data_IF_025067660426
#
_entry.id   IF_025067660426
#
_cell.length_a   1.000
_cell.length_b   1.000
_cell.length_c   1.000
_cell.angle_alpha   90.00
_cell.angle_beta   90.00
_cell.angle_gamma   90.00
#
_symmetry.space_group_name_H-M   'P 1'
#
loop_
_entity.id
_entity.type
_entity.pdbx_description
1 polymer ?
#
# COMPACT_ATOMS: atom_id res chain seq x y z
N UNK A 1 0.76 3.39 -9.37
CA UNK A 1 1.48 2.42 -8.53
C UNK A 1 0.23 0.94 -8.46
N UNK A 2 0.87 0.19 -8.04
CA UNK A 2 0.14 -1.57 -7.96
C UNK A 2 -0.16 -0.87 -6.45
N UNK A 3 -1.63 -1.85 -5.76
CA UNK A 3 -2.28 -1.55 -4.59
C UNK A 3 -0.96 -2.16 -3.79
N UNK A 4 -1.26 -3.37 -3.63
CA UNK A 4 -0.45 -3.83 -2.84
C UNK A 4 1.59 -3.70 -2.73
N UNK A 5 1.62 -3.03 -3.74
CA UNK A 5 2.86 -2.44 -3.78
C UNK A 5 3.17 -1.19 -3.10
N UNK A 6 2.06 -0.47 -2.68
CA UNK A 6 2.11 0.59 -2.26
C UNK A 6 2.30 0.25 -0.59
N UNK A 7 1.32 -1.06 -0.58
CA UNK A 7 1.10 -1.16 1.52
C UNK A 7 2.71 -1.96 1.16
N UNK A 8 3.68 -2.39 0.76
CA UNK A 8 4.86 -3.03 1.14
C UNK A 8 5.73 -1.53 0.89
N UNK A 9 5.39 -0.47 0.20
CA UNK A 9 6.34 0.23 0.16
C UNK A 9 5.87 1.38 1.67
N UNK A 10 4.81 1.35 1.96
CA UNK A 10 4.03 1.42 3.61
C UNK A 10 4.54 1.02 4.53
N UNK A 11 4.75 -0.33 4.64
CA UNK A 11 5.19 -1.07 5.41
C UNK A 11 7.37 -0.95 5.73
N UNK A 12 7.76 -0.95 4.68
CA UNK A 12 9.11 -0.55 4.67
C UNK A 12 9.29 0.54 5.21
N UNK A 13 8.78 1.68 4.57
CA UNK A 13 9.04 2.87 5.06
C UNK A 13 8.40 2.94 6.77
N UNK A 14 7.73 2.15 7.38
CA UNK A 14 7.41 2.09 8.78
C UNK A 14 8.68 1.58 9.57
N UNK A 15 9.53 0.60 9.36
CA UNK A 15 10.67 -0.19 9.50
C UNK A 15 11.62 0.59 9.40
N UNK A 16 12.21 1.42 10.53
CA UNK A 16 13.60 1.68 10.80
C UNK A 16 14.77 1.03 10.07
N UNK A 17 15.59 1.71 9.29
CA UNK A 17 16.78 1.35 8.51
C UNK A 17 16.59 0.43 7.41
N UNK A 18 15.98 0.09 6.98
CA UNK A 18 14.76 -0.37 5.41
C UNK A 18 15.53 1.04 4.22
N UNK A 19 15.88 0.40 3.22
CA UNK A 19 16.01 1.20 2.47
C UNK A 19 14.77 2.39 2.10
N UNK A 20 13.84 1.69 1.83
CA UNK A 20 12.71 2.75 1.68
C UNK A 20 12.20 4.09 3.17
N UNK A 21 12.60 3.80 4.24
CA UNK A 21 12.35 4.09 5.49
C UNK A 21 13.36 5.53 5.35
N UNK A 22 15.20 5.12 5.18
CA UNK A 22 16.06 5.84 5.00
C UNK A 22 15.76 6.80 3.71
N UNK A 23 15.54 6.55 2.31
CA UNK A 23 14.92 7.43 1.20
C UNK A 23 13.93 8.09 1.74
N UNK A 24 12.91 7.66 2.91
CA UNK A 24 12.13 8.77 3.10
C UNK A 24 12.57 9.95 4.37
N UNK A 25 13.74 9.62 4.73
CA UNK A 25 14.32 10.66 5.77
C UNK A 25 14.82 10.10 7.03
N UNK A 26 14.53 8.51 6.94
CA UNK A 26 14.68 7.84 8.49
C UNK A 26 13.83 7.78 9.24
N UNK A 27 14.26 7.29 10.31
CA UNK A 27 13.47 7.70 11.76
C UNK A 27 12.36 6.65 11.62
N UNK A 28 11.27 6.91 12.79
CA UNK A 28 9.89 5.94 12.94
C UNK A 28 8.87 7.12 12.16
N UNK A 29 8.66 5.92 11.30
CA UNK A 29 7.53 6.90 10.07
C UNK A 29 5.96 6.06 10.45
N UNK A 30 4.84 6.80 10.66
CA UNK A 30 3.78 5.78 10.34
C UNK A 30 2.92 6.28 8.98
N UNK A 31 3.36 6.98 8.29
CA UNK A 31 2.58 7.29 6.92
C UNK A 31 3.88 8.17 6.34
N UNK A 32 4.22 8.20 4.79
CA UNK A 32 4.64 9.16 3.92
C UNK A 32 3.93 8.90 2.30
N UNK A 33 4.19 10.28 1.82
CA UNK A 33 3.65 10.44 0.37
C UNK A 33 5.00 10.47 -0.43
N UNK A 34 4.76 9.58 -1.45
CA UNK A 34 5.79 9.12 -2.51
C UNK A 34 5.44 9.30 -3.83
N UNK A 35 5.92 9.68 -4.28
CA UNK A 35 6.19 9.91 -6.07
C UNK A 35 5.96 8.83 -6.93
N UNK A 36 5.26 8.55 -7.71
CA UNK A 36 5.16 7.58 -8.76
C UNK A 36 4.94 8.20 -10.27
N UNK A 37 4.81 7.31 -11.34
CA UNK A 37 5.29 8.09 -12.52
C UNK A 37 3.83 8.86 -13.28
N UNK A 38 2.76 9.03 -12.21
CA UNK A 38 1.20 9.33 -12.32
C UNK A 38 0.96 10.36 -11.45
N UNK A 39 2.24 10.44 -10.92
CA UNK A 39 1.83 11.80 -9.80
C UNK A 39 2.31 11.15 -7.64
N UNK A 40 1.61 11.46 -7.00
CA UNK A 40 1.72 11.42 -5.66
C UNK A 40 0.92 10.03 -4.93
N UNK A 41 1.20 9.56 -3.97
CA UNK A 41 0.06 8.28 -3.18
C UNK A 41 0.81 9.03 -1.60
N UNK A 42 -0.39 8.99 -0.87
CA UNK A 42 -0.11 9.07 0.71
C UNK A 42 -0.48 7.71 1.33
N UNK A 43 0.65 7.10 1.83
CA UNK A 43 0.06 5.29 2.77
C UNK A 43 0.94 5.65 4.08
N UNK A 44 0.56 4.67 4.76
CA UNK A 44 0.81 4.91 6.16
C UNK A 44 0.56 2.75 6.16
N UNK A 45 1.57 2.92 7.63
CA UNK A 45 1.69 1.69 8.19
C UNK A 45 2.09 1.84 9.89
N UNK A 46 1.68 0.90 10.32
CA UNK A 46 1.63 0.78 11.87
C UNK A 46 2.63 -0.41 11.82
N UNK A 47 4.04 -0.45 12.33
CA UNK A 47 4.87 -1.48 12.78
C UNK A 47 5.25 -1.67 14.23
N UNK A 48 5.44 -2.73 14.81
CA UNK A 48 6.27 -2.65 16.22
C UNK A 48 6.74 -3.90 16.12
N UNK A 49 8.21 -3.79 16.97
CA UNK A 49 9.19 -4.89 16.81
C UNK A 49 8.22 -5.58 18.00
N UNK A 50 8.67 -7.51 18.17
CA UNK A 50 8.51 -8.40 19.07
C UNK A 50 9.35 -9.86 18.50
N UNK A 51 9.70 -9.78 19.93
CA UNK A 51 11.06 -10.89 19.81
C UNK A 51 12.16 -10.92 18.47
N UNK A 52 12.64 -9.35 18.33
CA UNK A 52 13.48 -9.17 17.10
C UNK A 52 13.09 -9.23 15.64
N UNK A 53 11.97 -9.59 16.00
CA UNK A 53 10.54 -9.76 14.16
C UNK A 53 9.65 -8.00 14.30
N UNK A 54 9.61 -7.95 13.04
CA UNK A 54 8.99 -6.69 12.81
C UNK A 54 6.97 -6.99 12.55
N UNK A 55 6.30 -7.16 13.27
CA UNK A 55 4.89 -7.20 12.74
C UNK A 55 4.20 -5.85 12.46
N UNK A 56 3.75 -5.77 11.02
CA UNK A 56 2.75 -4.98 10.60
C UNK A 56 1.44 -5.08 11.22
N UNK A 57 0.96 -4.02 11.67
CA UNK A 57 -0.43 -3.94 12.77
C UNK A 57 -1.51 -3.55 11.59
N UNK A 58 -0.85 -2.80 10.91
CA UNK A 58 -1.90 -2.10 10.02
C UNK A 58 -1.00 -1.33 9.14
N UNK A 59 -2.09 -0.98 7.97
CA UNK A 59 -1.85 -0.43 6.43
C UNK A 59 -2.74 0.21 6.17
N UNK A 60 -2.77 1.48 5.89
CA UNK A 60 -3.65 2.79 5.87
C UNK A 60 -3.52 3.25 4.05
N UNK A 61 -4.36 3.12 3.39
CA UNK A 61 -4.27 4.24 1.82
C UNK A 61 -5.61 4.91 1.49
N UNK A 62 -5.64 5.95 0.73
CA UNK A 62 -7.07 6.51 0.07
C UNK A 62 -7.16 6.04 -1.03
N UNK A 63 -8.24 5.61 -1.45
CA UNK A 63 -8.93 5.20 -2.87
C UNK A 63 -10.32 6.06 -2.98
N UNK A 64 -10.40 5.67 -4.42
CA UNK A 64 -12.00 6.15 -4.77
C UNK A 64 -12.38 4.84 -5.58
N UNK A 65 -13.71 4.48 -5.33
CA UNK A 65 -14.93 3.62 -6.37
C UNK A 65 -15.56 4.40 -6.62
N UNK A 66 -16.01 3.39 -8.38
CA UNK A 66 -17.26 4.60 -8.70
C UNK A 66 -17.54 3.24 -9.30
N UNK A 67 -19.07 3.42 -9.86
CA UNK A 67 -19.84 1.98 -10.61
C UNK A 67 -19.31 2.53 -12.40
N UNK A 68 -19.21 1.86 -13.48
CA UNK A 68 -18.61 2.37 -14.48
C UNK A 68 -20.32 1.99 -15.13
N UNK A 69 -20.25 0.39 -15.67
CA UNK A 69 -22.15 0.30 -15.60
C UNK A 69 -22.40 -1.04 -14.27
N UNK A 70 -24.30 -0.85 -14.72
CA UNK A 70 -25.03 -2.04 -14.27
C UNK A 70 -25.71 -2.41 -14.99
N UNK A 71 -25.64 -3.56 -15.04
CA UNK A 71 -26.64 -4.81 -15.67
C UNK A 71 -25.99 -6.17 -16.21
N UNK A 72 -25.80 -6.56 -16.79
CA UNK A 72 -25.77 -8.35 -16.48
C UNK A 72 -24.79 -8.35 -17.81
N UNK A 73 -23.68 -9.20 -17.69
CA UNK A 73 -22.48 -9.82 -18.41
C UNK A 73 -23.36 -10.65 -19.24
N UNK A 74 -23.18 -11.20 -20.33
CA UNK A 74 -23.42 -12.62 -21.12
C UNK A 74 -22.02 -13.41 -21.90
N UNK A 75 -22.23 -14.89 -21.48
CA UNK A 75 -21.81 -15.51 -21.74
C UNK A 75 -22.12 -16.68 -22.82
N UNK A 76 -21.48 -17.31 -23.31
CA UNK A 76 -21.67 -18.77 -24.56
C UNK A 76 -22.02 -19.64 -23.26
N UNK A 77 -23.14 -20.56 -23.68
CA UNK A 77 -23.95 -21.24 -23.20
C UNK A 77 -23.10 -22.40 -22.29
N UNK A 78 -22.12 -22.61 -23.29
CA UNK A 78 -21.18 -24.14 -22.82
C UNK A 78 -20.35 -23.70 -22.37
N UNK A 79 -19.93 -22.81 -21.95
CA UNK A 79 -18.61 -21.94 -21.60
C UNK A 79 -18.01 -22.20 -19.71
N UNK A 80 -19.23 -23.00 -18.99
CA UNK A 80 -19.32 -22.88 -17.40
C UNK A 80 -19.40 -24.88 -17.48
#
# INVERSE_FOLDING_TARGET
MMGTASVAIAAAAAVPGTLVNKAAGGGERTSIRFGHPSGSLGVGAEAHQANGQWIITRAVMSRSARVLMDGHVHVPADSF
#
